data_IF_785150074986
#
_entry.id   IF_785150074986
#
_cell.length_a   1.000
_cell.length_b   1.000
_cell.length_c   1.000
_cell.angle_alpha   90.00
_cell.angle_beta   90.00
_cell.angle_gamma   90.00
#
_symmetry.space_group_name_H-M   'P 1'
#
loop_
_entity.id
_entity.type
_entity.pdbx_description
1 polymer ?
#
# COMPACT_ATOMS: atom_id res chain seq x y z
N UNK A 1 6.12 -11.04 44.58
CA UNK A 1 5.76 -11.99 43.84
C UNK A 1 6.47 -11.95 42.58
N UNK A 2 7.29 -12.63 42.02
CA UNK A 2 7.43 -13.70 40.50
C UNK A 2 7.46 -12.42 39.42
N UNK A 3 7.96 -11.88 38.25
CA UNK A 3 9.37 -12.36 37.84
C UNK A 3 10.10 -11.78 36.64
N UNK A 4 11.12 -11.56 36.57
CA UNK A 4 11.89 -10.93 35.02
C UNK A 4 11.65 -11.81 33.87
N UNK A 5 11.36 -11.37 32.82
CA UNK A 5 12.39 -11.75 31.73
C UNK A 5 11.69 -11.53 30.24
N UNK A 6 12.50 -10.55 29.75
CA UNK A 6 13.41 -10.79 28.31
C UNK A 6 12.58 -11.71 27.25
N UNK A 7 12.81 -11.09 26.69
CA UNK A 7 13.03 -11.11 25.04
C UNK A 7 12.57 -12.36 24.19
N UNK A 8 12.83 -12.21 23.14
CA UNK A 8 12.86 -13.28 22.08
C UNK A 8 12.08 -13.51 21.18
N UNK A 9 11.57 -12.99 19.93
CA UNK A 9 12.68 -13.31 18.74
C UNK A 9 12.71 -14.92 18.61
N UNK A 10 12.00 -15.53 17.78
CA UNK A 10 11.53 -16.96 16.92
C UNK A 10 10.89 -16.41 15.35
N UNK A 11 11.81 -16.04 14.86
CA UNK A 11 12.78 -16.57 13.98
C UNK A 11 11.46 -17.70 12.97
N UNK A 12 11.16 -17.49 11.46
CA UNK A 12 10.60 -18.48 11.05
C UNK A 12 11.30 -19.63 10.85
N UNK A 13 10.58 -20.59 11.05
CA UNK A 13 11.05 -22.36 10.92
C UNK A 13 11.47 -22.15 9.33
N UNK A 14 12.07 -22.06 8.63
CA UNK A 14 12.68 -22.76 7.99
C UNK A 14 12.81 -24.26 7.97
N UNK A 15 12.28 -25.17 8.10
CA UNK A 15 12.13 -26.36 7.97
C UNK A 15 12.73 -27.04 6.31
N UNK A 16 13.93 -26.82 6.38
CA UNK A 16 14.36 -27.00 4.91
C UNK A 16 14.22 -28.65 5.45
N UNK A 17 13.34 -29.58 4.88
CA UNK A 17 13.50 -30.91 5.10
C UNK A 17 14.22 -31.58 3.81
N UNK A 18 15.91 -31.69 3.72
CA UNK A 18 16.64 -32.13 3.01
C UNK A 18 16.49 -33.84 3.79
N UNK A 19 15.86 -34.78 3.11
CA UNK A 19 15.97 -35.70 3.05
C UNK A 19 15.69 -36.46 1.93
N UNK A 20 17.04 -37.06 1.54
CA UNK A 20 16.71 -38.34 0.24
C UNK A 20 16.37 -39.58 0.33
N UNK A 21 15.76 -40.03 -0.39
CA UNK A 21 15.99 -41.52 -0.73
C UNK A 21 14.86 -42.08 -1.45
N UNK A 22 15.41 -42.66 -2.68
CA UNK A 22 13.96 -43.76 -2.99
C UNK A 22 13.08 -44.55 -3.05
N UNK A 23 11.65 -44.14 -2.99
CA UNK A 23 10.67 -45.02 -3.04
C UNK A 23 9.89 -44.65 -3.94
N UNK A 24 9.49 -45.18 -5.92
CA UNK A 24 8.38 -45.68 -5.93
C UNK A 24 7.24 -45.60 -5.25
N UNK A 25 6.09 -44.34 -5.68
CA UNK A 25 4.95 -44.97 -4.78
C UNK A 25 3.77 -43.83 -6.28
N UNK A 26 3.75 -44.70 -7.27
CA UNK A 26 2.78 -44.73 -8.04
C UNK A 26 1.66 -44.22 -7.56
N UNK A 27 0.94 -43.16 -7.35
CA UNK A 27 -0.37 -42.82 -6.57
C UNK A 27 -1.45 -42.09 -8.08
N UNK A 28 -1.91 -43.17 -8.61
CA UNK A 28 -3.24 -42.34 -9.46
C UNK A 28 -3.67 -41.45 -8.83
N UNK A 29 -3.91 -39.95 -10.27
CA UNK A 29 -5.39 -39.48 -10.43
C UNK A 29 -5.49 -38.59 -8.82
N UNK A 30 -4.98 -37.51 -9.04
CA UNK A 30 -5.68 -36.07 -7.98
C UNK A 30 -5.38 -35.13 -9.05
N UNK A 31 -6.31 -34.94 -10.20
CA UNK A 31 -5.98 -33.20 -10.72
C UNK A 31 -6.00 -32.38 -9.70
N UNK A 32 -4.93 -31.70 -9.51
CA UNK A 32 -4.55 -30.37 -8.86
C UNK A 32 -4.70 -29.64 -9.76
N UNK A 33 -6.16 -29.06 -9.94
CA UNK A 33 -6.55 -27.78 -10.99
C UNK A 33 -5.85 -26.80 -9.89
N UNK A 34 -4.06 -26.52 -10.83
CA UNK A 34 -4.20 -25.13 -9.76
C UNK A 34 -4.99 -24.00 -10.33
N UNK A 35 -6.36 -23.97 -8.87
CA UNK A 35 -6.76 -23.00 -9.04
C UNK A 35 -5.79 -21.37 -9.58
N UNK A 36 -6.09 -21.08 -10.63
CA UNK A 36 -4.96 -19.85 -11.24
C UNK A 36 -5.98 -18.89 -10.40
N UNK A 37 -5.30 -18.47 -9.14
CA UNK A 37 -5.45 -17.41 -7.96
C UNK A 37 -5.58 -16.25 -8.85
N UNK A 38 -6.60 -15.49 -9.19
CA UNK A 38 -6.26 -14.33 -10.18
C UNK A 38 -5.07 -13.66 -9.10
N UNK A 39 -3.91 -13.22 -9.70
CA UNK A 39 -3.10 -13.00 -8.83
C UNK A 39 -3.04 -11.26 -8.73
N UNK A 40 -3.01 -10.99 -7.74
CA UNK A 40 -3.89 -9.52 -7.78
C UNK A 40 -3.05 -8.28 -8.22
N UNK A 41 -3.37 -8.12 -9.18
CA UNK A 41 -2.45 -7.44 -10.17
C UNK A 41 -1.65 -6.12 -9.66
N UNK A 42 -0.60 -6.32 -8.93
CA UNK A 42 0.64 -5.68 -8.15
C UNK A 42 0.61 -4.46 -8.93
N UNK A 43 -0.08 -3.24 -8.53
CA UNK A 43 -0.11 -2.36 -9.44
C UNK A 43 0.69 -1.55 -8.30
N UNK A 44 2.34 -1.37 -8.43
CA UNK A 44 3.19 -0.92 -8.04
C UNK A 44 2.96 0.54 -8.52
N UNK A 45 2.24 1.30 -7.59
CA UNK A 45 1.64 2.76 -8.16
C UNK A 45 3.01 3.60 -8.25
N UNK A 46 4.46 3.29 -7.40
CA UNK A 46 5.43 3.69 -7.09
C UNK A 46 6.10 4.34 -8.22
N UNK A 47 5.91 5.00 -9.44
CA UNK A 47 6.51 5.95 -10.28
C UNK A 47 6.62 7.18 -9.82
N UNK A 48 7.49 8.08 -10.19
CA UNK A 48 7.37 9.59 -10.36
C UNK A 48 6.19 10.01 -11.39
N UNK A 49 5.80 9.79 -12.38
CA UNK A 49 5.01 10.20 -13.59
C UNK A 49 3.71 9.99 -12.68
N UNK A 50 3.60 8.67 -12.03
CA UNK A 50 2.12 8.35 -10.97
C UNK A 50 2.01 9.18 -10.03
N UNK A 51 3.07 9.93 -9.36
CA UNK A 51 3.08 11.04 -8.10
C UNK A 51 2.69 12.35 -8.92
N UNK A 52 3.40 12.59 -9.89
CA UNK A 52 2.88 14.10 -10.69
C UNK A 52 1.36 13.83 -11.33
N UNK A 53 1.16 13.07 -11.91
CA UNK A 53 -0.19 12.85 -11.93
C UNK A 53 -1.31 12.86 -10.80
N UNK A 54 -0.85 12.32 -9.73
CA UNK A 54 -2.28 12.56 -8.70
C UNK A 54 -1.78 14.30 -7.60
N UNK A 55 -0.75 14.44 -8.36
CA UNK A 55 -0.57 16.29 -7.54
C UNK A 55 -1.62 17.13 -8.39
N UNK A 56 -1.55 16.92 -9.51
CA UNK A 56 -2.39 17.43 -10.58
C UNK A 56 -4.10 17.20 -10.74
N UNK A 57 -3.87 15.43 -10.42
CA UNK A 57 -5.57 15.52 -9.53
C UNK A 57 -6.17 15.99 -8.21
N UNK A 58 -5.29 16.48 -7.36
CA UNK A 58 -5.49 17.26 -6.17
C UNK A 58 -5.51 18.43 -6.73
N UNK A 59 -4.57 18.98 -7.25
CA UNK A 59 -5.08 20.38 -7.35
C UNK A 59 -6.32 20.98 -8.07
N UNK A 60 -6.55 19.72 -9.17
CA UNK A 60 -8.27 20.04 -9.93
C UNK A 60 -9.09 20.14 -8.70
N UNK A 61 -9.00 18.83 -7.75
CA UNK A 61 -9.90 18.56 -6.85
C UNK A 61 -10.15 19.50 -6.03
N UNK A 62 -9.12 20.50 -5.67
CA UNK A 62 -8.80 21.43 -4.68
C UNK A 62 -9.65 22.79 -5.39
N UNK A 63 -9.60 23.18 -6.45
CA UNK A 63 -10.03 24.02 -7.59
C UNK A 63 -11.46 23.74 -7.59
N UNK A 64 -12.34 22.53 -7.35
CA UNK A 64 -13.55 22.61 -7.33
C UNK A 64 -13.97 23.22 -6.21
N UNK A 65 -13.23 23.29 -4.89
CA UNK A 65 -14.09 23.66 -3.74
C UNK A 65 -13.32 25.57 -3.50
N UNK A 66 -13.97 26.09 -4.81
CA UNK A 66 -14.09 27.47 -4.97
C UNK A 66 -14.73 27.99 -3.79
N UNK A 67 -15.68 27.41 -3.03
CA UNK A 67 -16.47 28.14 -2.39
C UNK A 67 -16.03 27.73 -0.48
N UNK A 68 -15.09 27.44 -0.30
CA UNK A 68 -14.89 27.00 0.94
C UNK A 68 -13.27 26.63 0.85
N UNK A 69 -12.70 27.65 1.61
CA UNK A 69 -10.95 26.71 1.80
C UNK A 69 -10.81 25.24 2.37
N UNK A 70 -10.21 24.17 1.50
CA UNK A 70 -9.94 22.58 1.78
C UNK A 70 -9.38 23.00 3.06
N UNK A 71 -10.06 21.54 4.24
CA UNK A 71 -9.44 21.65 5.32
C UNK A 71 -8.09 21.69 5.59
N UNK A 72 -7.47 22.23 6.45
CA UNK A 72 -5.96 22.54 6.84
C UNK A 72 -5.05 21.09 6.85
N UNK A 73 -6.01 20.07 6.83
CA UNK A 73 -5.36 18.73 6.78
C UNK A 73 -4.71 18.33 5.54
N UNK A 74 -5.47 18.73 4.69
CA UNK A 74 -5.75 18.74 3.06
C UNK A 74 -4.31 18.98 2.65
N UNK A 75 -4.27 20.34 2.64
CA UNK A 75 -3.28 21.28 2.59
C UNK A 75 -1.84 20.78 3.08
N UNK A 76 -1.77 20.42 4.18
CA UNK A 76 -1.13 20.25 4.59
C UNK A 76 -0.10 18.81 4.00
N UNK A 77 -1.40 18.18 3.64
CA UNK A 77 -0.91 16.72 3.01
C UNK A 77 -0.51 17.01 1.60
N UNK A 78 -0.61 17.24 0.87
CA UNK A 78 -1.06 18.25 -0.19
C UNK A 78 0.71 18.85 -0.40
N UNK A 79 1.10 19.66 0.34
CA UNK A 79 2.59 19.94 0.68
C UNK A 79 3.56 19.00 1.27
N UNK A 80 3.57 18.05 1.89
CA UNK A 80 4.22 17.12 2.25
C UNK A 80 4.41 16.18 1.48
N UNK A 81 3.11 15.78 0.73
CA UNK A 81 3.03 14.72 -0.57
C UNK A 81 4.17 15.39 -1.68
N UNK A 82 3.88 16.82 -2.50
CA UNK A 82 4.32 17.19 -2.99
C UNK A 82 6.08 17.40 -3.07
N UNK A 83 6.35 17.30 -1.78
CA UNK A 83 7.90 17.68 -1.32
C UNK A 83 8.73 16.50 -1.66
N UNK A 84 8.00 15.51 -0.72
CA UNK A 84 8.88 13.89 -1.06
C UNK A 84 8.42 13.58 -2.10
N UNK A 85 8.01 13.71 -3.10
CA UNK A 85 8.37 13.20 -4.58
C UNK A 85 9.08 13.85 -5.68
N UNK A 86 9.01 15.61 -5.44
CA UNK A 86 10.08 16.05 -5.41
C UNK A 86 11.71 15.56 -5.05
N UNK A 87 11.93 15.09 -3.68
CA UNK A 87 12.74 14.08 -3.49
C UNK A 87 12.71 13.21 -3.89
N UNK A 88 12.13 12.37 -4.60
CA UNK A 88 12.42 11.21 -4.91
C UNK A 88 11.48 10.23 -3.91
N UNK A 89 10.94 10.34 -2.75
CA UNK A 89 9.82 9.14 -2.04
C UNK A 89 8.58 9.20 -2.51
N UNK A 90 8.87 8.72 -3.77
CA UNK A 90 7.60 8.69 -4.60
C UNK A 90 6.37 7.46 -3.85
N UNK A 91 6.71 6.46 -2.67
CA UNK A 91 5.79 6.04 -2.27
C UNK A 91 5.34 6.35 -0.61
N UNK A 92 6.27 7.60 -0.13
CA UNK A 92 5.76 8.69 0.89
C UNK A 92 5.01 9.39 0.19
N UNK A 93 5.61 10.07 -0.92
CA UNK A 93 4.62 11.27 -1.81
C UNK A 93 2.96 10.79 -1.78
N UNK A 94 2.95 9.58 -3.01
CA UNK A 94 2.24 9.06 -3.09
C UNK A 94 1.16 8.44 -1.83
N UNK A 95 1.23 8.02 -0.79
CA UNK A 95 0.44 7.92 0.56
C UNK A 95 -0.44 9.46 0.95
N UNK A 96 0.67 10.31 1.20
CA UNK A 96 -0.15 11.40 1.25
C UNK A 96 -0.73 12.54 0.67
N UNK A 97 -0.45 12.44 -0.67
CA UNK A 97 -1.63 12.59 -1.72
C UNK A 97 -2.54 11.83 -1.72
N UNK A 98 -2.30 10.16 -2.14
CA UNK A 98 -3.62 9.95 -1.41
C UNK A 98 -5.04 9.55 -0.77
N UNK A 99 -4.16 10.25 0.63
CA UNK A 99 -4.84 10.49 1.58
C UNK A 99 -5.43 11.88 1.74
N UNK A 100 -4.91 12.98 0.96
CA UNK A 100 -5.12 13.90 0.96
C UNK A 100 -6.40 14.06 -0.03
N UNK A 101 -6.73 13.39 -1.41
CA UNK A 101 -7.81 13.20 -1.90
C UNK A 101 -8.58 12.47 -1.07
N UNK A 102 -8.39 11.48 -0.52
CA UNK A 102 -9.79 11.00 0.32
C UNK A 102 -10.50 11.39 1.17
N UNK A 103 -9.87 12.91 1.80
CA UNK A 103 -9.97 13.73 2.42
C UNK A 103 -11.32 14.90 1.85
N UNK A 104 -10.43 15.59 0.88
CA UNK A 104 -11.53 16.17 0.15
C UNK A 104 -12.38 15.47 -0.33
N UNK A 105 -12.52 13.91 -0.55
CA UNK A 105 -14.10 13.45 -1.16
C UNK A 105 -14.76 13.23 -0.08
N UNK A 106 -14.59 12.73 0.62
CA UNK A 106 -14.89 13.00 2.30
C UNK A 106 -15.82 14.16 2.42
N UNK A 107 -15.25 15.29 2.53
CA UNK A 107 -15.52 16.52 2.86
C UNK A 107 -16.66 17.30 1.45
N UNK A 108 -16.15 16.95 0.35
CA UNK A 108 -17.45 17.31 -0.80
C UNK A 108 -18.95 16.22 -0.56
N UNK A 109 -18.43 15.39 -0.01
CA UNK A 109 -19.68 14.38 0.31
C UNK A 109 -20.01 14.68 1.05
N UNK A 110 -19.90 15.47 2.63
CA UNK A 110 -20.52 15.68 3.71
C UNK A 110 -21.18 16.87 2.84
N UNK A 111 -20.67 17.80 2.29
CA UNK A 111 -21.38 19.43 2.00
C UNK A 111 -22.63 19.21 0.91
N UNK A 112 -22.53 17.56 0.41
CA UNK A 112 -24.06 17.42 -0.61
C UNK A 112 -25.24 17.38 0.42
#
# INVERSE_FOLDING_TARGET
MRHDRIMNSRIPSCLCACMGSALLVAVLGSGVTPCLADAPQLITSDTLDYCQQLQHKLARQEAHFVLGAPPSDVTQLADQGRHLCDQGHVRGGILRLRKALLILRHAEKAAR
#
